data_IF_917699020852
#
_entry.id   IF_917699020852
#
_cell.length_a   1.000
_cell.length_b   1.000
_cell.length_c   1.000
_cell.angle_alpha   90.00
_cell.angle_beta   90.00
_cell.angle_gamma   90.00
#
_symmetry.space_group_name_H-M   'P 1'
#
loop_
_entity.id
_entity.type
_entity.pdbx_description
1 polymer ?
#
# COMPACT_ATOMS: atom_id res chain seq x y z
N UNK A 1 12.52 6.91 -5.44
CA UNK A 1 11.25 6.45 -5.20
C UNK A 1 10.36 6.62 -6.73
N UNK A 2 10.25 8.02 -7.59
CA UNK A 2 10.14 7.76 -9.08
C UNK A 2 9.77 6.26 -9.98
N UNK A 3 11.55 6.20 -9.92
CA UNK A 3 11.36 4.57 -10.19
C UNK A 3 10.97 3.33 -10.02
N UNK A 4 10.90 3.43 -8.57
CA UNK A 4 10.12 2.43 -7.93
C UNK A 4 8.23 2.60 -8.32
N UNK A 5 7.98 4.15 -8.04
CA UNK A 5 6.29 4.41 -8.50
C UNK A 5 5.76 4.04 -9.97
N UNK A 6 6.98 3.97 -10.58
CA UNK A 6 6.76 3.72 -12.19
C UNK A 6 7.07 2.41 -12.39
N UNK A 7 7.61 1.97 -11.40
CA UNK A 7 8.23 0.26 -12.18
C UNK A 7 6.94 -0.94 -12.36
N UNK A 8 7.37 -1.43 -13.23
CA UNK A 8 6.38 -2.52 -13.97
C UNK A 8 5.39 -3.28 -12.68
N UNK A 9 6.64 -3.77 -11.64
CA UNK A 9 5.41 -4.56 -10.83
C UNK A 9 4.69 -3.40 -9.80
N UNK A 10 4.45 -2.19 -9.69
CA UNK A 10 3.56 -1.45 -8.99
C UNK A 10 2.77 -0.91 -9.73
N UNK A 11 3.37 -1.04 -11.51
CA UNK A 11 2.07 -0.83 -12.44
C UNK A 11 0.88 -1.71 -12.34
N UNK A 12 1.34 -2.90 -12.36
CA UNK A 12 0.49 -4.00 -12.20
C UNK A 12 0.05 -4.54 -11.14
N UNK A 13 0.35 -4.11 -9.73
CA UNK A 13 -0.30 -3.86 -8.64
C UNK A 13 -1.41 -2.63 -8.81
N UNK A 14 -1.30 -1.36 -9.19
CA UNK A 14 -2.21 -0.45 -9.62
C UNK A 14 -3.40 -0.77 -10.63
N UNK A 15 -2.84 -1.71 -11.62
CA UNK A 15 -3.81 -2.11 -12.31
C UNK A 15 -5.00 -3.14 -11.42
N UNK A 16 -4.69 -4.22 -10.63
CA UNK A 16 -5.51 -4.87 -9.98
C UNK A 16 -6.16 -4.17 -8.77
N UNK A 17 -5.44 -3.40 -8.40
CA UNK A 17 -6.38 -2.28 -7.59
C UNK A 17 -7.57 -1.29 -8.39
N UNK A 18 -7.56 -1.09 -9.47
CA UNK A 18 -8.15 -0.37 -10.31
C UNK A 18 -9.18 -1.58 -10.45
N UNK A 19 -9.14 -2.81 -11.53
CA UNK A 19 -9.48 -3.78 -11.28
C UNK A 19 -11.17 -3.97 -10.21
N UNK A 20 -10.53 -4.03 -9.13
CA UNK A 20 -10.86 -4.34 -7.80
C UNK A 20 -12.17 -2.96 -7.57
N UNK A 21 -11.84 -1.98 -7.69
CA UNK A 21 -12.51 -0.62 -7.95
C UNK A 21 -13.32 -0.10 -8.55
N UNK A 22 -13.47 -1.52 -9.99
CA UNK A 22 -14.35 -1.46 -10.94
C UNK A 22 -14.05 0.00 -12.18
N UNK A 23 -12.60 0.17 -11.74
CA UNK A 23 -12.06 1.10 -12.33
C UNK A 23 -11.46 0.01 -14.11
N UNK A 24 -12.04 -0.38 -14.94
CA UNK A 24 -11.40 -1.55 -15.61
C UNK A 24 -10.92 -0.66 -17.30
N UNK A 25 -9.78 -1.46 -17.55
CA UNK A 25 -9.29 -0.70 -19.06
C UNK A 25 -10.39 -0.51 -20.02
N UNK A 26 -12.02 -1.43 -20.28
CA UNK A 26 -13.18 -1.17 -21.34
C UNK A 26 -13.24 0.62 -20.78
N UNK A 27 -13.21 1.41 -19.54
CA UNK A 27 -13.29 2.79 -19.37
C UNK A 27 -12.82 3.64 -20.74
N UNK A 28 -11.61 3.20 -20.72
CA UNK A 28 -10.96 3.96 -21.97
C UNK A 28 -10.60 3.80 -23.38
N UNK A 29 -11.55 2.26 -23.56
CA UNK A 29 -12.10 2.25 -25.07
C UNK A 29 -12.58 3.22 -25.69
N UNK A 30 -11.96 3.31 -26.93
CA UNK A 30 -12.30 4.71 -27.73
C UNK A 30 -12.66 4.10 -29.04
N UNK A 31 -13.90 4.78 -29.99
CA UNK A 31 -14.17 4.09 -31.29
C UNK A 31 -13.22 4.89 -32.52
N UNK A 32 -13.23 4.17 -33.56
CA UNK A 32 -12.34 5.52 -34.26
C UNK A 32 -12.29 4.50 -36.25
N UNK A 33 -12.73 5.94 -36.78
CA UNK A 33 -13.10 5.77 -38.59
C UNK A 33 -11.96 6.14 -39.29
N UNK A 34 -11.64 5.84 -40.20
CA UNK A 34 -11.23 6.82 -41.32
C UNK A 34 -12.25 7.60 -42.41
N UNK A 35 -11.54 8.89 -42.17
CA UNK A 35 -12.33 10.13 -43.32
C UNK A 35 -12.01 9.78 -44.52
N UNK A 36 -12.67 10.62 -45.47
CA UNK A 36 -12.10 10.94 -46.58
C UNK A 36 -11.10 10.70 -47.18
N UNK A 37 -10.12 11.22 -46.27
CA UNK A 37 -8.46 11.53 -46.74
C UNK A 37 -7.68 10.34 -46.20
N UNK A 38 -8.41 9.44 -45.31
CA UNK A 38 -7.55 8.26 -45.27
C UNK A 38 -6.92 8.75 -43.76
N UNK A 39 -7.50 9.64 -42.66
CA UNK A 39 -7.15 10.11 -41.23
C UNK A 39 -7.67 9.59 -40.37
N UNK A 40 -7.12 8.52 -39.39
CA UNK A 40 -8.20 7.97 -38.12
C UNK A 40 -8.08 9.22 -37.37
N UNK A 41 -9.55 8.85 -37.33
CA UNK A 41 -10.29 9.65 -36.31
C UNK A 41 -10.81 9.47 -34.99
N UNK A 42 -11.18 9.79 -34.03
CA UNK A 42 -12.35 9.55 -33.02
C UNK A 42 -13.88 9.46 -33.29
N UNK A 43 -14.59 8.25 -33.21
CA UNK A 43 -16.15 9.08 -33.94
C UNK A 43 -16.09 9.16 -31.63
N UNK A 44 -17.05 9.90 -32.03
CA UNK A 44 -17.76 10.81 -30.40
C UNK A 44 -19.19 10.21 -30.62
N UNK A 45 -19.91 9.81 -31.88
CA UNK A 45 -21.11 10.25 -32.65
C UNK A 45 -21.65 8.43 -32.02
N UNK A 46 -20.81 7.15 -32.56
CA UNK A 46 -21.73 5.99 -32.26
C UNK A 46 -21.64 6.13 -30.48
N UNK A 47 -23.01 5.07 -30.23
CA UNK A 47 -22.74 4.66 -28.92
C UNK A 47 -21.73 3.58 -28.37
N UNK A 48 -21.01 4.43 -27.35
CA UNK A 48 -19.81 3.66 -26.98
C UNK A 48 -20.23 3.37 -25.68
N UNK A 49 -21.17 2.71 -25.06
CA UNK A 49 -21.37 1.86 -23.61
C UNK A 49 -20.46 1.24 -22.86
N UNK A 50 -19.92 1.38 -22.09
CA UNK A 50 -18.69 1.02 -21.13
C UNK A 50 -18.86 0.01 -20.25
N UNK A 51 -18.91 -1.04 -19.80
CA UNK A 51 -19.99 -2.20 -18.61
C UNK A 51 -18.71 -2.62 -18.06
N UNK A 52 -17.98 -2.43 -17.02
CA UNK A 52 -16.99 -2.70 -16.44
C UNK A 52 -17.78 -3.73 -15.14
N UNK A 53 -17.32 -5.26 -14.96
CA UNK A 53 -17.96 -6.43 -14.68
C UNK A 53 -17.06 -6.32 -13.34
N UNK A 54 -17.72 -6.22 -11.91
CA UNK A 54 -16.89 -6.54 -10.97
C UNK A 54 -16.80 -8.14 -10.28
N UNK A 55 -16.57 -8.46 -11.16
CA UNK A 55 -15.82 -10.40 -11.19
C UNK A 55 -14.64 -9.75 -9.97
N UNK A 56 -13.63 -9.04 -10.44
CA UNK A 56 -12.50 -9.19 -9.76
C UNK A 56 -12.84 -8.76 -8.30
N UNK A 57 -13.71 -7.72 -8.07
CA UNK A 57 -14.23 -7.40 -6.60
C UNK A 57 -15.05 -8.96 -5.91
N UNK A 58 -15.26 -9.53 -6.00
CA UNK A 58 -16.71 -10.41 -6.01
C UNK A 58 -15.82 -11.39 -5.59
N UNK A 59 -14.31 -12.04 -6.49
CA UNK A 59 -13.60 -13.68 -6.00
C UNK A 59 -12.63 -13.03 -5.11
N UNK A 60 -12.07 -11.46 -5.06
CA UNK A 60 -11.28 -11.43 -3.71
C UNK A 60 -12.02 -11.74 -2.32
N UNK A 61 -13.08 -10.71 -2.56
CA UNK A 61 -13.63 -10.71 -1.03
C UNK A 61 -14.51 -12.13 -1.11
N UNK A 62 -14.72 -12.80 -1.71
CA UNK A 62 -15.27 -14.50 -1.64
C UNK A 62 -13.71 -15.13 -0.83
N UNK A 63 -12.39 -14.85 -1.54
CA UNK A 63 -11.69 -15.79 -0.96
C UNK A 63 -11.04 -15.00 0.77
N UNK A 64 -11.13 -13.78 1.18
CA UNK A 64 -10.56 -13.27 2.05
C UNK A 64 -11.96 -13.25 2.78
N UNK A 65 -12.65 -13.61 2.52
CA UNK A 65 -13.97 -14.01 3.57
C UNK A 65 -13.93 -15.38 4.02
N UNK A 66 -13.71 -16.08 2.97
CA UNK A 66 -13.58 -17.66 3.07
C UNK A 66 -12.48 -17.94 3.81
N UNK A 67 -11.35 -17.36 3.54
CA UNK A 67 -9.93 -17.62 4.13
C UNK A 67 -10.34 -17.39 6.05
N UNK A 68 -11.06 -16.51 6.05
CA UNK A 68 -11.00 -15.79 7.65
C UNK A 68 -12.52 -15.52 7.75
N UNK A 69 -12.95 -16.52 7.47
CA UNK A 69 -14.78 -16.65 8.25
C UNK A 69 -14.47 -16.53 9.44
N UNK A 70 -13.60 -17.27 9.98
CA UNK A 70 -13.10 -18.10 11.33
C UNK A 70 -12.28 -17.10 12.11
N UNK A 71 -12.10 -16.54 13.10
CA UNK A 71 -10.78 -15.71 13.81
C UNK A 71 -9.72 -16.57 13.82
N UNK A 72 -8.18 -16.32 13.34
CA UNK A 72 -7.12 -17.53 13.73
C UNK A 72 -6.68 -17.57 15.11
N UNK A 73 -6.99 -19.10 15.25
CA UNK A 73 -6.46 -19.86 16.53
C UNK A 73 -4.88 -19.91 16.46
N UNK A 74 -4.14 -19.54 17.94
CA UNK A 74 -3.04 -19.83 17.74
C UNK A 74 -2.76 -20.66 19.26
N UNK A 75 -1.89 -21.85 19.05
CA UNK A 75 -2.18 -22.90 19.68
C UNK A 75 -0.65 -22.87 20.30
N UNK A 76 -0.55 -23.10 21.59
CA UNK A 76 0.77 -23.35 22.53
C UNK A 76 0.39 -24.17 23.93
N UNK A 77 1.60 -25.00 24.19
CA UNK A 77 2.11 -25.74 24.91
C UNK A 77 1.76 -24.87 26.45
N UNK A 78 2.35 -23.78 26.23
CA UNK A 78 2.37 -22.84 27.71
C UNK A 78 1.54 -22.17 27.59
N UNK A 79 0.59 -22.25 28.92
CA UNK A 79 -0.72 -21.95 29.24
C UNK A 79 -0.26 -20.33 29.39
N UNK A 80 0.67 -20.14 30.15
CA UNK A 80 0.90 -18.40 30.48
C UNK A 80 1.21 -17.71 28.46
N UNK A 81 1.69 -18.18 28.05
CA UNK A 81 1.97 -17.21 26.62
C UNK A 81 0.58 -17.64 26.31
N UNK A 82 -0.31 -18.46 26.31
CA UNK A 82 -1.55 -18.79 25.31
C UNK A 82 -2.66 -17.67 25.99
N UNK A 83 -2.01 -17.13 27.40
CA UNK A 83 -3.22 -15.84 27.99
C UNK A 83 -2.76 -15.05 27.27
N UNK A 84 -1.74 -14.51 26.88
CA UNK A 84 -0.79 -13.39 26.22
C UNK A 84 -1.28 -13.36 24.88
N UNK A 85 -1.15 -14.27 24.06
CA UNK A 85 -1.54 -14.06 23.08
C UNK A 85 -3.46 -13.97 22.47
N UNK A 86 -3.64 -14.94 23.54
CA UNK A 86 -5.09 -13.81 23.20
C UNK A 86 -5.61 -12.39 23.72
N UNK A 87 -4.75 -11.37 24.51
CA UNK A 87 -5.22 -9.67 23.84
C UNK A 87 -4.55 -9.56 22.93
N UNK A 88 -3.59 -10.27 22.15
CA UNK A 88 -3.13 -9.83 20.39
C UNK A 88 -3.89 -10.59 19.57
N UNK A 89 -4.29 -11.69 19.46
CA UNK A 89 -4.99 -12.26 18.55
C UNK A 89 -6.59 -11.84 18.60
N UNK A 90 -6.66 -10.78 18.63
CA UNK A 90 -8.32 -10.30 19.12
C UNK A 90 -8.74 -9.49 17.30
N UNK A 91 -9.78 -9.12 17.37
CA UNK A 91 -10.58 -8.82 16.04
C UNK A 91 -9.70 -7.70 14.90
N UNK A 92 -9.08 -6.96 16.43
CA UNK A 92 -8.26 -5.65 15.67
C UNK A 92 -6.91 -6.49 14.57
N UNK A 93 -6.28 -7.61 15.19
CA UNK A 93 -5.31 -8.37 14.17
C UNK A 93 -6.24 -9.03 13.03
N UNK A 94 -7.67 -9.79 13.43
CA UNK A 94 -7.86 -10.63 12.30
C UNK A 94 -8.29 -9.45 11.65
N UNK A 95 -9.14 -7.91 11.41
CA UNK A 95 -9.25 -7.17 10.31
C UNK A 95 -7.80 -6.48 9.70
N UNK A 96 -6.94 -6.58 10.85
CA UNK A 96 -5.62 -5.89 10.11
C UNK A 96 -5.28 -7.22 9.24
N UNK A 97 -4.98 -8.76 9.32
CA UNK A 97 -5.01 -9.93 8.49
C UNK A 97 -6.05 -9.83 7.00
N UNK A 98 -7.63 -9.51 7.37
CA UNK A 98 -8.16 -9.37 6.32
C UNK A 98 -7.82 -8.32 5.03
N UNK A 99 -7.77 -7.01 5.77
CA UNK A 99 -6.92 -5.80 5.25
C UNK A 99 -5.55 -6.43 3.82
N UNK A 100 -4.79 -7.41 4.72
CA UNK A 100 -3.17 -7.32 4.14
C UNK A 100 -3.35 -8.62 2.84
N UNK A 101 -4.69 -9.79 3.18
CA UNK A 101 -5.03 -10.16 2.28
C UNK A 101 -5.66 -9.92 1.21
N UNK A 102 -6.38 -8.87 1.39
CA UNK A 102 -7.56 -8.65 0.20
C UNK A 102 -6.23 -7.21 -0.86
N UNK A 103 -5.27 -6.65 0.54
CA UNK A 103 -4.17 -6.16 -0.39
C UNK A 103 -3.57 -6.65 -1.15
N UNK A 104 -2.75 -8.00 -0.79
CA UNK A 104 -2.35 -8.95 -0.94
C UNK A 104 -2.65 -9.57 -2.45
N UNK A 105 -4.20 -9.83 -2.72
CA UNK A 105 -4.90 -10.14 -3.52
C UNK A 105 -5.08 -9.38 -4.32
N UNK A 106 -5.28 -7.77 -4.42
CA UNK A 106 -5.04 -6.84 -5.92
C UNK A 106 -3.79 -7.02 -6.13
N UNK A 107 -3.16 -6.54 -5.10
CA UNK A 107 -1.45 -6.20 -5.16
C UNK A 107 -0.39 -6.96 -5.74
N UNK A 108 -0.64 -8.19 -5.69
CA UNK A 108 0.04 -9.58 -5.79
C UNK A 108 1.47 -9.74 -4.15
N UNK A 109 1.17 -8.28 -3.78
CA UNK A 109 2.05 -8.57 -2.37
C UNK A 109 1.68 -6.96 -1.36
N UNK A 110 1.75 -7.32 0.25
CA UNK A 110 1.26 -7.03 1.22
C UNK A 110 1.87 -6.72 2.34
N UNK A 111 2.32 -5.78 2.77
CA UNK A 111 3.03 -5.31 4.27
C UNK A 111 2.70 -5.06 5.47
N UNK A 112 2.91 -6.22 6.58
CA UNK A 112 2.26 -5.71 7.48
C UNK A 112 3.49 -5.41 8.56
N UNK A 113 3.00 -4.21 9.45
CA UNK A 113 4.29 -3.46 10.28
C UNK A 113 3.96 -3.94 11.76
N UNK A 114 4.57 -4.04 12.97
CA UNK A 114 4.60 -3.57 14.29
C UNK A 114 4.81 -2.38 14.72
N UNK A 115 4.00 -2.08 15.76
CA UNK A 115 4.35 -0.75 16.43
C UNK A 115 4.04 -0.63 17.75
N UNK A 116 4.65 -0.14 18.57
CA UNK A 116 4.35 0.29 19.86
C UNK A 116 3.48 1.48 20.67
N UNK A 117 2.40 1.65 20.95
CA UNK A 117 1.33 2.39 21.35
C UNK A 117 2.10 3.48 22.18
N UNK A 118 0.74 4.02 23.07
CA UNK A 118 0.63 4.86 24.03
C UNK A 118 0.62 4.07 25.16
N UNK A 119 0.12 2.84 25.36
CA UNK A 119 0.14 2.07 26.31
C UNK A 119 1.17 0.91 26.70
N UNK A 120 1.76 0.84 25.84
CA UNK A 120 3.01 0.23 25.43
C UNK A 120 2.81 -1.25 25.18
N UNK A 121 1.49 -1.48 24.26
CA UNK A 121 1.35 -2.34 23.81
C UNK A 121 1.59 -2.82 21.98
N UNK A 122 2.30 -3.85 21.32
CA UNK A 122 2.40 -4.67 20.25
C UNK A 122 1.03 -3.71 19.60
N UNK A 123 1.10 -2.75 18.42
CA UNK A 123 -0.04 -2.92 17.70
C UNK A 123 0.64 -3.77 15.70
N UNK A 124 -0.56 -4.22 15.11
CA UNK A 124 -0.24 -4.35 13.45
C UNK A 124 -1.36 -3.23 12.48
N UNK A 125 -0.13 -2.78 11.94
CA UNK A 125 -0.80 -1.88 10.94
C UNK A 125 -0.42 -2.67 9.16
N UNK A 126 -1.37 -2.75 8.24
CA UNK A 126 -1.20 -2.61 6.92
C UNK A 126 -0.41 -1.70 6.26
N UNK A 127 0.98 -1.79 5.67
CA UNK A 127 1.70 -1.01 4.55
C UNK A 127 1.67 -0.93 3.30
N UNK A 128 0.35 0.02 2.84
CA UNK A 128 0.30 -0.57 1.41
C UNK A 128 1.41 -0.46 0.66
N UNK A 129 1.52 -1.41 -0.02
CA UNK A 129 2.85 -2.24 -0.64
C UNK A 129 3.23 -1.03 -2.20
N UNK A 130 2.18 -0.03 -2.44
CA UNK A 130 2.65 0.77 -3.66
C UNK A 130 3.57 1.73 -2.87
N UNK A 131 3.37 1.75 -1.77
CA UNK A 131 4.09 3.10 -1.15
C UNK A 131 5.47 2.36 -0.43
N UNK A 132 5.82 0.78 -0.51
CA UNK A 132 7.16 0.66 0.32
C UNK A 132 7.98 0.18 -0.74
N UNK A 133 9.27 0.34 -0.50
CA UNK A 133 10.25 -0.73 -0.83
C UNK A 133 11.08 -1.03 -0.22
N UNK A 134 11.57 -2.69 -0.41
CA UNK A 134 12.25 -2.88 0.45
C UNK A 134 13.84 -3.28 -0.09
N UNK A 135 14.47 -3.08 0.61
CA UNK A 135 15.83 -2.95 0.40
C UNK A 135 16.90 -4.20 0.63
N UNK A 136 17.45 -4.97 0.07
CA UNK A 136 17.73 -5.92 0.46
C UNK A 136 19.61 -5.94 0.10
N UNK A 137 20.07 -6.46 0.90
CA UNK A 137 21.79 -6.12 0.97
C UNK A 137 22.54 -7.98 -0.20
N UNK A 138 22.55 -7.38 -1.56
CA UNK A 138 22.59 -8.36 -2.35
C UNK A 138 24.33 -9.31 -2.49
N UNK A 139 25.03 -8.78 -1.31
CA UNK A 139 26.67 -9.52 -1.00
C UNK A 139 25.96 -10.40 0.29
N UNK A 140 24.78 -10.68 0.82
CA UNK A 140 24.42 -11.12 1.93
C UNK A 140 23.15 -11.99 1.73
N UNK A 141 23.28 -12.74 0.97
CA UNK A 141 21.83 -13.66 0.38
C UNK A 141 20.63 -13.01 0.26
N UNK A 142 20.64 -11.58 -0.11
CA UNK A 142 20.01 -10.97 -0.03
C UNK A 142 18.67 -10.63 1.04
N UNK A 143 19.60 -10.68 2.26
CA UNK A 143 19.11 -10.09 3.53
C UNK A 143 18.24 -9.15 3.39
N UNK A 144 16.71 -8.93 4.20
CA UNK A 144 16.32 -7.85 4.35
C UNK A 144 17.35 -6.77 5.11
N UNK A 145 17.33 -5.69 4.67
CA UNK A 145 18.04 -4.57 5.76
C UNK A 145 17.38 -3.45 5.85
N UNK A 146 16.70 -3.02 4.94
CA UNK A 146 15.61 -1.78 5.45
C UNK A 146 14.63 -2.13 4.76
N UNK A 147 13.49 -1.14 4.88
CA UNK A 147 12.35 -1.05 4.49
C UNK A 147 12.26 0.89 4.39
N UNK A 148 11.84 0.98 3.10
CA UNK A 148 11.60 2.46 2.88
C UNK A 148 10.32 2.70 2.77
N UNK A 149 9.24 3.52 3.48
CA UNK A 149 7.61 3.75 2.75
C UNK A 149 7.96 5.31 2.66
N UNK A 150 7.10 5.61 1.61
CA UNK A 150 6.65 6.91 1.19
C UNK A 150 5.10 7.17 0.65
N UNK A 151 4.82 8.34 1.35
CA UNK A 151 3.16 8.63 1.02
C UNK A 151 3.48 10.11 0.77
N UNK A 152 2.50 11.06 -0.09
CA UNK A 152 2.00 11.95 0.02
C UNK A 152 1.40 12.51 0.96
N UNK A 153 1.47 13.29 1.25
CA UNK A 153 0.27 14.44 2.09
C UNK A 153 0.15 15.86 1.86
N UNK A 154 -0.97 16.12 1.95
CA UNK A 154 -1.33 17.53 1.76
C UNK A 154 -0.96 19.13 2.68
N UNK A 155 0.39 19.44 2.73
CA UNK A 155 -0.05 21.05 3.60
C UNK A 155 -0.31 21.87 2.95
N UNK A 156 -0.66 22.75 3.81
CA UNK A 156 -1.21 24.53 3.53
C UNK A 156 0.08 25.01 2.98
N UNK A 157 0.44 25.73 2.59
CA UNK A 157 1.35 26.88 2.29
C UNK A 157 1.05 28.38 1.99
N UNK A 158 1.18 28.67 2.97
CA UNK A 158 0.00 30.39 2.54
C UNK A 158 -1.57 29.93 2.29
N UNK A 159 -1.55 30.13 1.06
CA UNK A 159 -3.25 30.54 0.51
C UNK A 159 -3.23 29.25 -0.64
N UNK A 160 -1.98 28.00 -0.35
CA UNK A 160 -2.27 27.05 -1.73
C UNK A 160 -1.76 25.79 -0.95
N UNK A 161 -2.53 24.75 -1.18
CA UNK A 161 -2.49 23.51 -0.65
C UNK A 161 -1.40 22.66 -2.38
N UNK A 162 -0.38 22.49 -1.08
CA UNK A 162 0.97 21.81 -1.54
C UNK A 162 0.62 20.23 -1.25
N UNK A 163 1.04 19.53 -2.15
CA UNK A 163 1.88 18.13 -1.84
C UNK A 163 3.11 17.92 -1.86
N UNK A 164 3.57 16.97 -0.53
CA UNK A 164 4.70 17.22 -0.34
C UNK A 164 4.82 15.22 -0.04
N UNK A 165 5.74 14.75 -0.40
CA UNK A 165 5.90 13.37 0.26
C UNK A 165 7.05 13.38 1.49
N UNK A 166 6.42 12.27 2.12
CA UNK A 166 7.20 11.96 3.79
C UNK A 166 7.51 10.77 3.63
N UNK A 167 8.91 10.53 4.14
CA UNK A 167 9.64 9.01 3.99
C UNK A 167 9.78 8.52 5.24
N UNK A 168 9.78 7.22 5.46
CA UNK A 168 9.85 6.62 6.75
C UNK A 168 11.28 5.34 5.94
N UNK A 169 12.33 5.57 6.82
CA UNK A 169 13.44 4.20 6.77
C UNK A 169 13.24 3.51 7.49
N UNK A 170 12.85 2.70 7.78
CA UNK A 170 12.89 1.90 8.82
C UNK A 170 13.97 1.03 8.88
N UNK A 171 14.72 0.27 9.71
CA UNK A 171 15.85 -0.27 10.10
C UNK A 171 15.57 -1.48 10.82
N UNK A 172 16.49 -2.38 11.57
CA UNK A 172 16.41 -3.76 12.74
C UNK A 172 16.09 -3.02 13.75
N UNK A 173 16.56 -1.75 14.13
CA UNK A 173 16.91 -0.60 15.08
C UNK A 173 15.80 0.36 14.99
N UNK A 174 15.31 1.26 14.27
CA UNK A 174 14.71 2.29 14.52
C UNK A 174 14.19 3.09 13.10
N UNK A 175 13.24 3.97 12.83
CA UNK A 175 12.80 4.77 11.74
C UNK A 175 13.71 6.22 11.64
N UNK A 176 13.50 6.64 10.80
CA UNK A 176 14.24 7.55 10.38
C UNK A 176 13.46 8.26 9.65
N UNK A 177 12.86 9.65 9.81
CA UNK A 177 11.88 10.19 8.84
C UNK A 177 12.20 11.33 8.36
N UNK A 178 12.18 11.45 6.97
CA UNK A 178 12.64 12.27 6.08
C UNK A 178 10.88 13.03 5.55
N UNK A 179 11.14 14.71 5.40
CA UNK A 179 10.00 15.02 4.18
C UNK A 179 11.01 16.45 3.57
N UNK A 180 9.98 15.76 2.18
CA UNK A 180 10.51 16.21 1.12
C UNK A 180 10.36 18.07 1.09
N UNK A 181 11.02 19.09 0.85
CA UNK A 181 10.92 20.24 0.90
C UNK A 181 10.53 20.68 0.07
N UNK A 182 9.59 21.89 -0.06
CA UNK A 182 8.39 21.95 -1.24
C UNK A 182 8.70 22.93 -2.29
N UNK A 183 9.76 23.56 -2.12
CA UNK A 183 10.72 24.37 -2.86
C UNK A 183 11.60 23.96 -4.08
N UNK A 184 12.76 22.46 -3.29
CA UNK A 184 13.81 22.39 -4.19
C UNK A 184 13.21 20.70 -4.16
N UNK A 185 12.31 19.96 -3.79
CA UNK A 185 12.05 18.76 -3.76
C UNK A 185 13.07 17.69 -3.59
N UNK A 186 13.84 18.54 -2.36
CA UNK A 186 15.21 17.28 -1.62
C UNK A 186 14.01 16.94 -0.52
N UNK A 187 14.86 15.85 -0.10
CA UNK A 187 14.49 15.58 1.29
C UNK A 187 14.78 15.45 2.64
N UNK A 188 14.77 16.17 3.69
CA UNK A 188 15.31 16.86 4.57
C UNK A 188 15.06 16.17 5.84
N UNK A 189 15.61 15.53 6.78
CA UNK A 189 15.28 14.91 8.04
C UNK A 189 13.92 15.93 9.00
N UNK A 190 13.03 14.96 9.17
CA UNK A 190 11.58 15.91 9.86
C UNK A 190 12.24 16.03 11.13
N UNK A 191 12.31 17.40 11.06
CA UNK A 191 12.44 18.13 12.79
C UNK A 191 11.05 18.17 13.89
N UNK A 192 9.94 17.61 13.27
CA UNK A 192 8.70 17.73 13.33
C UNK A 192 8.51 16.14 14.56
N UNK A 193 9.63 14.95 14.10
CA UNK A 193 9.47 14.14 14.90
C UNK A 193 10.48 14.00 15.97
N UNK A 194 10.46 13.89 17.05
CA UNK A 194 11.37 13.89 18.08
C UNK A 194 11.15 12.78 18.89
N UNK A 195 12.36 11.56 19.62
CA UNK A 195 13.47 11.62 19.06
C UNK A 195 13.31 11.19 17.02
N UNK A 196 14.67 11.37 16.31
CA UNK A 196 14.64 11.14 14.92
C UNK A 196 15.87 11.21 15.24
N UNK A 197 16.29 10.05 14.63
CA UNK A 197 15.67 8.69 14.49
C UNK A 197 15.03 8.00 15.44
N UNK A 198 13.74 7.64 15.83
CA UNK A 198 12.93 6.70 16.19
C UNK A 198 13.12 5.44 16.60
N UNK A 199 13.73 4.56 18.02
CA UNK A 199 13.91 3.31 18.16
C UNK A 199 12.40 2.82 18.08
N UNK A 200 12.48 1.70 17.95
CA UNK A 200 11.48 0.94 17.73
C UNK A 200 10.64 0.55 19.02
N UNK A 201 11.26 0.55 19.80
CA UNK A 201 11.21 0.54 21.08
C UNK A 201 9.62 -1.02 21.25
#
# INVERSE_FOLDING_TARGET
>A
MDRDRTSPGKAKARQGLQYYKGQHEILNYRLFYYDNNGILKEDKYRSNIKIPHLFHTELVDQKVQYLLSNPIEVVTEDQTLQDYLKEYINEDFQETLQNAIEGASNKGLEYVYSYIDQENKINFQVADSLSVIPIYDELNNYKLTSIVRYYDTKVQDQDKEVTITKVEVWTDKDVTYYIQDKDNKEFKLDNGIKPNPRPHI
#
